data_IF_574245979732
#
_entry.id   IF_574245979732
#
_cell.length_a   1.000
_cell.length_b   1.000
_cell.length_c   1.000
_cell.angle_alpha   90.00
_cell.angle_beta   90.00
_cell.angle_gamma   90.00
#
_symmetry.space_group_name_H-M   'P 1'
#
loop_
_entity.id
_entity.type
_entity.pdbx_description
1 polymer ?
#
# COMPACT_ATOMS: atom_id res chain seq x y z
N UNK A 1 43.49 -24.97 49.56
CA UNK A 1 42.71 -25.18 48.00
C UNK A 1 41.71 -24.77 48.76
N UNK A 2 40.95 -25.58 49.71
CA UNK A 2 39.48 -25.59 50.24
C UNK A 2 38.87 -24.21 50.48
N UNK A 3 40.37 -23.55 51.35
CA UNK A 3 39.61 -22.12 51.44
C UNK A 3 39.43 -21.39 50.73
N UNK A 4 40.25 -21.34 49.60
CA UNK A 4 40.27 -21.17 48.17
C UNK A 4 39.42 -20.92 47.18
N UNK A 5 38.84 -22.43 47.22
CA UNK A 5 37.68 -22.72 46.15
C UNK A 5 36.30 -21.88 46.89
N UNK A 6 36.38 -22.63 48.45
CA UNK A 6 34.94 -21.55 48.76
C UNK A 6 35.27 -19.86 48.71
N UNK A 7 35.95 -19.31 48.60
CA UNK A 7 36.11 -17.39 48.65
C UNK A 7 35.84 -17.81 47.58
N UNK A 8 36.12 -17.92 46.14
CA UNK A 8 35.86 -18.00 44.76
C UNK A 8 34.17 -18.35 44.75
N UNK A 9 33.79 -19.86 44.94
CA UNK A 9 32.15 -19.37 45.04
C UNK A 9 31.55 -18.46 45.63
N UNK A 10 31.63 -17.94 46.86
CA UNK A 10 30.84 -16.98 47.01
C UNK A 10 31.30 -15.49 46.39
N UNK A 11 32.45 -15.27 46.20
CA UNK A 11 32.89 -13.97 45.22
C UNK A 11 31.87 -14.18 43.79
N UNK A 12 32.08 -15.37 43.10
CA UNK A 12 31.43 -15.20 41.71
C UNK A 12 29.12 -15.60 42.48
N UNK A 13 28.99 -15.72 43.53
CA UNK A 13 28.08 -16.44 44.39
C UNK A 13 26.87 -14.76 44.08
N UNK A 14 28.07 -13.71 44.92
CA UNK A 14 27.90 -12.45 45.10
C UNK A 14 27.82 -11.72 44.13
N UNK A 15 28.67 -11.53 42.33
CA UNK A 15 28.63 -11.38 41.41
C UNK A 15 27.63 -11.29 40.42
N UNK A 16 26.73 -12.58 40.49
CA UNK A 16 25.64 -12.81 39.83
C UNK A 16 24.10 -12.10 40.83
N UNK A 17 24.84 -11.69 41.53
CA UNK A 17 23.18 -11.13 42.48
C UNK A 17 22.25 -10.47 41.66
N UNK A 18 23.19 -9.63 40.99
CA UNK A 18 22.82 -8.43 40.17
C UNK A 18 23.03 -8.18 38.85
N UNK A 19 23.62 -9.85 38.14
CA UNK A 19 24.04 -10.07 37.25
C UNK A 19 23.35 -10.98 36.31
N UNK A 20 22.87 -11.07 35.08
CA UNK A 20 22.39 -12.80 34.48
C UNK A 20 23.67 -13.20 34.31
N UNK A 21 23.57 -14.78 34.14
CA UNK A 21 24.44 -15.61 34.19
C UNK A 21 24.83 -15.27 32.73
N UNK A 22 26.15 -16.21 32.57
CA UNK A 22 26.38 -16.39 31.39
C UNK A 22 25.37 -17.46 30.52
N UNK A 23 26.05 -17.10 29.32
CA UNK A 23 24.22 -17.84 28.24
C UNK A 23 23.18 -17.48 28.52
N UNK A 24 22.84 -16.27 29.47
CA UNK A 24 21.68 -15.59 29.18
C UNK A 24 21.03 -15.24 28.13
N UNK A 25 20.24 -15.61 27.13
CA UNK A 25 19.54 -14.90 26.29
C UNK A 25 18.02 -14.27 26.29
N UNK A 26 17.72 -13.14 26.04
CA UNK A 26 16.82 -12.29 25.97
C UNK A 26 15.91 -11.87 24.67
N UNK A 27 15.17 -11.90 24.50
CA UNK A 27 14.67 -11.69 22.92
C UNK A 27 16.04 -12.28 21.85
N UNK A 28 16.40 -12.89 21.94
CA UNK A 28 17.66 -13.27 21.04
C UNK A 28 19.28 -12.27 21.82
N UNK A 29 18.80 -11.54 22.27
CA UNK A 29 20.24 -10.81 22.78
C UNK A 29 20.66 -11.48 23.62
N UNK A 30 22.04 -11.50 23.60
CA UNK A 30 23.06 -12.26 25.07
C UNK A 30 23.44 -11.08 25.99
N UNK A 31 22.92 -11.43 27.02
CA UNK A 31 22.54 -10.37 28.67
C UNK A 31 23.73 -11.18 29.57
N UNK A 32 24.53 -12.14 29.06
CA UNK A 32 25.98 -12.41 30.16
C UNK A 32 26.32 -11.52 30.68
N UNK A 33 26.56 -11.79 32.11
CA UNK A 33 27.48 -10.74 32.59
C UNK A 33 26.61 -9.10 33.05
N UNK A 34 25.15 -9.21 32.15
CA UNK A 34 25.00 -7.97 32.58
C UNK A 34 23.89 -7.86 33.82
N UNK A 35 23.51 -6.80 34.04
CA UNK A 35 22.84 -5.85 34.84
C UNK A 35 21.29 -5.33 34.06
N UNK A 36 20.02 -5.64 35.13
CA UNK A 36 18.70 -4.93 34.37
C UNK A 36 19.06 -3.76 33.90
N UNK A 37 19.26 -3.06 34.72
CA UNK A 37 19.77 -1.59 34.13
C UNK A 37 20.14 -1.24 32.40
N UNK A 38 21.08 -2.52 32.52
CA UNK A 38 22.00 -2.31 31.34
C UNK A 38 20.80 -2.74 30.17
N UNK A 39 20.33 -4.00 30.40
CA UNK A 39 19.65 -4.37 28.95
C UNK A 39 17.86 -4.00 29.09
N UNK A 40 17.63 -2.95 30.08
CA UNK A 40 16.58 -1.80 29.71
C UNK A 40 17.01 -0.89 28.64
N UNK A 41 17.80 -0.18 29.04
CA UNK A 41 18.60 0.82 28.01
C UNK A 41 18.89 0.21 26.89
N UNK A 42 19.39 -1.39 26.72
CA UNK A 42 18.94 -1.78 25.25
C UNK A 42 17.87 -1.41 24.53
N UNK A 43 17.06 -2.16 25.32
CA UNK A 43 15.61 -2.10 25.08
C UNK A 43 15.32 -1.07 24.47
N UNK A 44 15.31 -0.26 25.33
CA UNK A 44 14.91 0.66 25.09
C UNK A 44 14.96 1.85 23.79
N UNK A 45 16.82 1.52 23.63
CA UNK A 45 17.49 1.80 22.46
C UNK A 45 16.52 1.26 21.33
N UNK A 46 16.84 0.46 21.83
CA UNK A 46 16.04 -0.32 20.09
C UNK A 46 14.94 0.00 19.91
N UNK A 47 13.67 0.14 20.57
CA UNK A 47 12.42 1.05 20.41
C UNK A 47 12.79 2.57 19.66
N UNK A 48 14.12 2.80 20.01
CA UNK A 48 14.41 4.33 19.81
C UNK A 48 14.39 4.31 18.23
N UNK A 49 14.82 3.47 18.06
CA UNK A 49 15.82 3.16 16.31
C UNK A 49 14.81 2.56 15.58
N UNK A 50 12.90 2.60 15.70
CA UNK A 50 12.54 1.92 14.44
C UNK A 50 11.83 3.41 13.65
N UNK A 51 11.99 2.68 12.52
CA UNK A 51 11.45 3.63 10.93
C UNK A 51 10.61 2.76 10.45
N UNK A 52 9.52 3.53 10.10
CA UNK A 52 8.52 2.41 9.06
C UNK A 52 8.86 3.23 7.69
N UNK A 53 8.65 3.01 6.43
CA UNK A 53 8.79 3.32 5.42
C UNK A 53 7.51 3.42 4.42
N UNK A 54 6.60 4.01 4.20
CA UNK A 54 5.60 4.09 3.28
C UNK A 54 5.97 3.99 2.08
N UNK A 55 5.37 3.08 1.40
CA UNK A 55 5.82 3.06 -0.06
C UNK A 55 4.55 3.49 -0.73
N UNK A 56 4.28 4.39 -1.73
CA UNK A 56 3.67 5.20 -3.04
C UNK A 56 3.33 4.54 -3.93
N UNK A 57 2.72 4.78 -4.95
CA UNK A 57 2.26 4.71 -6.08
C UNK A 57 2.77 5.28 -6.77
N UNK A 58 4.28 5.20 -7.47
CA UNK A 58 4.96 5.56 -8.95
C UNK A 58 5.92 5.81 -8.15
N UNK A 59 6.46 4.88 -7.17
CA UNK A 59 7.83 4.47 -6.51
C UNK A 59 8.38 5.66 -5.71
N UNK A 60 7.49 6.57 -4.98
CA UNK A 60 7.98 7.73 -4.00
C UNK A 60 7.83 6.63 -2.75
N UNK A 61 8.30 7.04 -1.70
CA UNK A 61 8.11 6.99 -0.39
C UNK A 61 8.20 7.80 0.84
N UNK A 62 7.74 7.27 1.80
CA UNK A 62 7.57 8.60 2.92
C UNK A 62 8.36 7.33 4.07
N UNK A 63 8.57 8.05 5.62
CA UNK A 63 9.35 7.24 6.68
C UNK A 63 8.69 8.02 7.68
N UNK A 64 8.30 7.29 8.48
CA UNK A 64 7.84 7.79 9.80
C UNK A 64 8.70 6.63 10.67
N UNK A 65 9.46 7.43 11.72
CA UNK A 65 10.61 7.16 12.55
C UNK A 65 10.16 7.26 13.97
N UNK A 66 10.85 6.67 15.32
CA UNK A 66 9.92 6.46 16.21
C UNK A 66 9.69 7.82 17.12
N UNK A 67 10.69 8.68 16.87
CA UNK A 67 10.47 10.09 17.14
C UNK A 67 9.47 10.84 16.88
N UNK A 68 8.65 10.67 15.75
CA UNK A 68 7.82 11.21 15.07
C UNK A 68 6.23 11.05 15.59
N UNK A 69 6.59 9.37 16.12
CA UNK A 69 5.30 9.03 16.99
C UNK A 69 5.53 9.09 18.46
N UNK A 70 6.74 9.69 18.35
CA UNK A 70 6.48 9.45 20.41
C UNK A 70 7.04 7.55 21.09
N UNK A 71 7.21 7.15 20.30
CA UNK A 71 7.51 5.51 21.06
C UNK A 71 8.02 6.04 22.34
N UNK A 72 7.81 4.94 23.38
CA UNK A 72 8.20 4.90 24.34
C UNK A 72 8.13 3.59 25.01
N UNK A 73 9.13 2.83 25.12
CA UNK A 73 9.42 1.55 25.78
C UNK A 73 8.26 1.51 27.10
N UNK A 74 7.72 0.92 27.35
CA UNK A 74 6.87 0.52 28.52
C UNK A 74 7.70 -0.39 29.53
N UNK A 75 8.26 -0.02 30.62
CA UNK A 75 8.83 -1.00 31.42
C UNK A 75 7.63 -2.07 32.32
N UNK A 76 7.26 -3.19 32.13
CA UNK A 76 6.48 -4.35 32.96
C UNK A 76 7.31 -5.39 33.93
N UNK A 77 8.71 -4.70 34.18
CA UNK A 77 9.42 -5.22 35.01
C UNK A 77 9.45 -6.92 34.77
N UNK A 78 9.13 -7.30 33.17
CA UNK A 78 9.36 -8.73 33.05
C UNK A 78 11.23 -8.97 33.11
N UNK A 79 11.94 -8.63 32.68
CA UNK A 79 13.58 -8.19 33.16
C UNK A 79 13.99 -8.39 34.66
N UNK A 80 13.38 -7.92 35.12
CA UNK A 80 13.39 -7.98 36.84
C UNK A 80 13.12 -9.01 37.37
N UNK A 81 11.69 -9.90 36.59
CA UNK A 81 10.77 -11.10 37.01
C UNK A 81 12.12 -12.17 36.81
N UNK A 82 12.44 -12.26 35.53
CA UNK A 82 13.59 -13.38 35.30
C UNK A 82 14.86 -12.59 35.96
N UNK A 83 15.39 -11.63 36.50
CA UNK A 83 16.58 -11.90 37.38
C UNK A 83 16.05 -12.10 39.26
N UNK A 84 14.90 -11.89 39.15
CA UNK A 84 14.64 -12.43 40.73
C UNK A 84 14.26 -14.19 40.80
N UNK A 85 14.01 -14.52 39.53
CA UNK A 85 14.10 -16.21 39.65
C UNK A 85 15.59 -16.67 39.66
N UNK A 86 16.58 -16.04 38.93
CA UNK A 86 17.73 -16.76 39.10
C UNK A 86 18.34 -16.91 40.99
N UNK A 87 18.55 -17.69 40.65
CA UNK A 87 19.11 -18.08 42.46
C UNK A 87 20.94 -17.74 42.26
N UNK A 88 21.19 -16.53 42.81
CA UNK A 88 22.91 -16.54 42.45
C UNK A 88 23.54 -17.66 42.93
N UNK A 89 22.98 -18.36 43.80
CA UNK A 89 24.08 -19.25 44.66
C UNK A 89 23.74 -20.84 43.73
N UNK A 90 23.73 -20.52 42.65
CA UNK A 90 23.11 -21.77 41.52
C UNK A 90 24.01 -21.55 40.59
N UNK A 91 24.84 -20.67 40.36
CA UNK A 91 26.20 -20.68 39.16
C UNK A 91 26.66 -21.71 38.84
N UNK A 92 27.03 -22.39 39.62
CA UNK A 92 27.87 -23.42 39.61
C UNK A 92 27.39 -24.84 38.31
N UNK A 93 26.21 -24.60 38.54
CA UNK A 93 25.20 -25.58 38.09
C UNK A 93 24.78 -25.27 36.54
N UNK A 94 24.72 -23.71 36.05
CA UNK A 94 24.52 -22.99 34.90
C UNK A 94 25.61 -23.07 34.20
N UNK A 95 26.80 -23.36 34.41
CA UNK A 95 27.97 -23.24 33.25
C UNK A 95 28.20 -24.29 32.10
N UNK A 96 28.23 -23.36 31.18
CA UNK A 96 27.96 -23.94 29.83
C UNK A 96 26.76 -23.95 29.48
N UNK A 97 25.53 -23.44 29.76
CA UNK A 97 24.08 -23.68 29.71
C UNK A 97 23.53 -22.71 29.11
N UNK A 98 22.81 -22.54 28.09
CA UNK A 98 22.08 -21.39 27.69
C UNK A 98 20.78 -22.09 28.00
N UNK A 99 20.27 -20.35 28.24
CA UNK A 99 19.05 -20.28 28.52
C UNK A 99 18.03 -19.29 27.76
N UNK A 100 17.49 -19.04 27.06
CA UNK A 100 16.49 -18.17 26.36
C UNK A 100 15.12 -17.80 26.95
N UNK A 101 15.00 -16.72 26.60
CA UNK A 101 13.78 -16.01 28.04
C UNK A 101 13.10 -15.05 26.74
N UNK A 102 11.55 -15.32 26.80
CA UNK A 102 11.20 -14.19 26.32
C UNK A 102 10.29 -13.20 26.74
N UNK A 103 10.63 -12.19 26.74
CA UNK A 103 9.73 -11.37 27.29
C UNK A 103 8.50 -10.05 26.20
N UNK A 104 7.92 -9.90 27.11
CA UNK A 104 6.85 -8.71 26.05
C UNK A 104 7.62 -7.97 25.85
N UNK A 105 7.52 -6.98 25.19
CA UNK A 105 8.08 -5.82 24.84
C UNK A 105 6.65 -4.86 24.25
N UNK A 106 5.35 -4.49 25.05
CA UNK A 106 4.84 -3.55 25.55
C UNK A 106 5.58 -2.27 25.47
N UNK A 107 5.59 -2.01 24.04
CA UNK A 107 5.87 -0.44 23.58
C UNK A 107 4.28 0.44 23.28
N UNK A 108 4.51 1.58 23.28
CA UNK A 108 3.16 2.60 22.92
C UNK A 108 3.25 3.68 22.37
N UNK A 109 2.93 4.29 21.61
CA UNK A 109 3.35 5.25 20.28
C UNK A 109 2.04 6.14 20.95
N UNK A 110 2.29 7.88 20.39
CA UNK A 110 1.02 8.42 20.53
C UNK A 110 0.32 8.51 19.32
N UNK A 111 -0.94 8.49 19.48
CA UNK A 111 -1.76 7.96 18.09
C UNK A 111 -2.05 9.43 17.69
N UNK A 112 -2.29 10.78 18.19
CA UNK A 112 -2.72 12.19 17.89
C UNK A 112 -0.89 12.67 17.43
N UNK A 113 0.18 12.09 17.97
CA UNK A 113 1.64 12.79 17.25
C UNK A 113 1.73 11.68 15.54
N UNK A 114 0.87 10.17 15.58
CA UNK A 114 1.23 9.40 14.38
C UNK A 114 0.10 10.45 13.75
N UNK A 115 -1.22 10.45 13.80
CA UNK A 115 -2.44 11.36 13.03
C UNK A 115 -1.95 12.45 12.05
N UNK A 116 -1.59 13.04 12.97
CA UNK A 116 -0.33 14.86 13.07
C UNK A 116 0.66 14.42 11.56
N UNK A 117 1.33 13.50 11.60
CA UNK A 117 2.26 13.37 11.16
C UNK A 117 2.03 12.93 9.89
N UNK A 118 1.34 11.61 9.78
CA UNK A 118 0.16 11.22 8.64
C UNK A 118 0.15 12.55 7.70
N UNK A 119 -0.66 13.10 8.29
CA UNK A 119 -1.43 14.07 7.33
C UNK A 119 -0.37 15.19 7.24
N UNK A 120 0.52 14.96 7.54
CA UNK A 120 1.67 16.29 7.06
C UNK A 120 2.67 15.51 5.93
N UNK A 121 2.72 14.26 5.92
CA UNK A 121 3.37 13.45 4.76
C UNK A 121 3.14 13.92 3.60
N UNK A 122 3.85 14.21 2.21
CA UNK A 122 4.14 14.61 1.10
C UNK A 122 2.90 13.91 0.14
N UNK A 123 2.81 12.71 0.68
CA UNK A 123 1.70 11.98 -0.63
C UNK A 123 -0.08 12.37 0.51
N UNK A 124 -0.03 12.97 1.30
CA UNK A 124 -1.48 13.26 1.83
C UNK A 124 -1.85 14.74 1.62
N UNK A 125 -0.56 15.28 0.76
CA UNK A 125 -1.00 16.90 0.09
C UNK A 125 -1.92 16.48 -1.27
N UNK A 126 -3.23 17.57 -1.28
CA UNK A 126 -3.80 17.52 -2.37
C UNK A 126 -3.22 18.13 -3.46
N UNK A 127 -1.91 18.88 -3.25
CA UNK A 127 -1.27 19.84 -4.12
C UNK A 127 -0.19 18.54 -5.08
N UNK A 128 -0.02 17.50 -4.29
CA UNK A 128 0.35 16.13 -4.51
C UNK A 128 0.01 14.80 -5.37
N UNK A 129 -1.46 15.34 -5.44
CA UNK A 129 -1.77 13.79 -6.08
C UNK A 129 -2.41 14.32 -7.50
N UNK A 130 -2.63 13.11 -8.12
CA UNK A 130 -3.47 13.28 -9.49
C UNK A 130 -4.36 12.40 -9.19
N UNK A 131 -5.45 12.57 -10.21
CA UNK A 131 -6.47 12.10 -9.58
C UNK A 131 -7.00 11.26 -10.90
N UNK A 132 -6.88 9.92 -10.34
CA UNK A 132 -7.27 8.96 -11.82
C UNK A 132 -8.27 9.77 -12.68
N UNK A 133 -8.30 8.85 -13.70
CA UNK A 133 -8.94 9.07 -14.69
C UNK A 133 -9.64 7.70 -15.57
N UNK A 134 -10.69 7.74 -15.79
CA UNK A 134 -11.32 6.70 -16.93
C UNK A 134 -11.06 6.02 -18.25
N UNK A 135 -10.76 5.41 -18.15
CA UNK A 135 -10.94 5.02 -19.68
C UNK A 135 -12.67 5.60 -20.69
N UNK A 136 -12.14 5.80 -21.84
CA UNK A 136 -12.57 6.29 -22.46
C UNK A 136 -12.50 6.18 -23.60
N UNK A 137 -13.44 6.12 -24.46
CA UNK A 137 -14.03 6.07 -25.63
C UNK A 137 -13.43 7.49 -26.56
N UNK A 138 -12.72 7.11 -27.94
CA UNK A 138 -12.55 8.39 -28.71
C UNK A 138 -12.06 8.17 -29.98
N UNK A 139 -12.79 9.14 -30.90
CA UNK A 139 -12.72 9.08 -32.26
C UNK A 139 -11.57 9.50 -32.68
N UNK A 140 -10.73 8.79 -33.44
CA UNK A 140 -9.55 9.21 -34.05
C UNK A 140 -9.34 10.00 -35.70
N UNK A 141 -10.85 10.13 -36.32
CA UNK A 141 -11.53 10.19 -37.58
C UNK A 141 -10.74 9.24 -38.49
N UNK A 142 -10.53 8.20 -38.33
CA UNK A 142 -10.74 6.49 -38.81
C UNK A 142 -11.25 5.59 -38.22
N UNK A 143 -11.07 5.68 -36.73
CA UNK A 143 -11.85 4.43 -36.18
C UNK A 143 -12.15 5.28 -34.82
N UNK A 144 -13.19 4.41 -33.77
CA UNK A 144 -13.00 4.44 -32.37
C UNK A 144 -11.55 3.78 -32.06
N UNK A 145 -11.49 4.27 -30.46
CA UNK A 145 -10.61 3.38 -30.06
C UNK A 145 -10.88 3.77 -28.56
N UNK A 146 -10.16 2.99 -27.52
CA UNK A 146 -10.28 3.23 -26.53
C UNK A 146 -8.99 3.70 -25.76
N UNK A 147 -9.05 4.91 -25.36
CA UNK A 147 -7.78 5.68 -24.48
C UNK A 147 -8.21 4.97 -23.32
N UNK A 148 -6.80 4.67 -22.53
CA UNK A 148 -6.73 3.46 -21.39
C UNK A 148 -6.73 4.71 -20.12
N UNK A 149 -7.26 4.38 -19.34
CA UNK A 149 -7.00 5.11 -18.17
C UNK A 149 -5.95 5.31 -17.39
N UNK A 150 -6.05 6.45 -16.62
CA UNK A 150 -4.42 7.12 -16.06
C UNK A 150 -5.34 6.51 -14.34
N UNK A 151 -4.04 5.89 -13.54
CA UNK A 151 -4.60 5.27 -12.16
C UNK A 151 -3.91 6.50 -11.57
N UNK A 152 -3.51 7.84 -12.01
CA UNK A 152 -3.19 8.53 -10.47
C UNK A 152 -2.60 8.46 -9.73
N UNK A 153 -2.49 9.19 -7.92
CA UNK A 153 -1.90 8.73 -7.26
C UNK A 153 -2.99 9.45 -5.86
N UNK A 154 -4.04 9.87 -6.09
CA UNK A 154 -5.06 10.27 -5.05
C UNK A 154 -5.03 9.17 -4.25
N UNK A 155 -4.96 9.41 -3.06
CA UNK A 155 -4.88 8.87 -1.41
C UNK A 155 -6.43 9.19 -0.93
N UNK A 156 -7.71 7.94 -0.63
CA UNK A 156 -8.52 7.65 0.91
C UNK A 156 -7.71 8.55 1.75
N UNK A 157 -7.78 9.50 2.30
CA UNK A 157 -7.15 9.71 3.73
C UNK A 157 -7.02 8.90 4.64
N UNK A 158 -8.65 8.88 5.03
CA UNK A 158 -9.09 8.09 6.15
C UNK A 158 -8.45 6.95 6.26
N UNK A 159 -9.25 6.08 5.32
CA UNK A 159 -8.21 4.90 5.07
C UNK A 159 -6.97 4.87 4.85
N UNK A 160 -5.89 5.41 4.50
CA UNK A 160 -5.10 5.58 4.31
C UNK A 160 -3.99 5.92 5.79
N UNK A 161 -4.66 6.80 6.62
CA UNK A 161 -4.10 6.76 7.60
C UNK A 161 -4.53 5.51 8.73
N UNK A 162 -5.59 4.95 8.13
CA UNK A 162 -6.41 3.45 9.11
C UNK A 162 -5.18 2.23 9.17
N UNK A 163 -4.76 2.46 7.52
CA UNK A 163 -3.85 1.50 6.79
C UNK A 163 -2.19 1.62 7.69
N UNK A 164 -1.90 2.79 8.16
CA UNK A 164 -0.88 2.76 8.70
C UNK A 164 -0.59 2.32 9.83
N UNK A 165 -2.14 3.30 10.55
CA UNK A 165 -2.36 2.45 12.20
C UNK A 165 -2.31 1.21 12.00
N UNK A 166 -3.21 0.36 11.21
CA UNK A 166 -3.06 -1.24 11.43
C UNK A 166 -1.13 -1.55 11.25
N UNK A 167 -0.49 -1.28 10.31
CA UNK A 167 1.11 -1.55 10.38
C UNK A 167 1.53 -1.29 11.37
N UNK A 168 1.69 -0.19 11.83
CA UNK A 168 2.26 0.48 13.08
C UNK A 168 1.77 -0.45 14.33
N UNK A 169 0.41 -0.83 14.22
CA UNK A 169 0.31 -1.93 15.40
C UNK A 169 0.47 -3.23 15.32
N UNK A 170 0.59 -3.67 13.81
CA UNK A 170 1.01 -4.91 13.58
C UNK A 170 2.64 -4.98 13.79
N UNK A 171 3.79 -4.19 13.50
CA UNK A 171 4.93 -4.35 13.53
C UNK A 171 5.51 -4.43 15.07
N UNK A 172 4.89 -3.65 15.63
CA UNK A 172 5.47 -3.26 16.67
C UNK A 172 5.08 -4.10 18.22
N UNK A 173 4.24 -5.04 18.30
CA UNK A 173 4.63 -5.75 19.15
C UNK A 173 5.48 -6.71 18.59
N UNK A 174 6.13 -7.14 17.80
CA UNK A 174 6.56 -8.18 17.07
C UNK A 174 8.33 -7.68 16.86
N UNK A 175 8.98 -6.61 17.47
CA UNK A 175 10.06 -6.19 17.26
C UNK A 175 10.87 -7.02 18.40
N UNK A 176 11.48 -8.14 17.71
CA UNK A 176 12.26 -9.15 18.03
C UNK A 176 13.45 -8.82 17.13
N UNK A 177 14.04 -7.73 17.33
CA UNK A 177 15.55 -7.36 16.76
C UNK A 177 16.60 -8.65 16.01
N UNK A 178 16.74 -8.39 15.10
CA UNK A 178 17.63 -8.89 14.32
C UNK A 178 17.68 -7.60 13.30
N UNK A 179 18.92 -6.87 12.93
CA UNK A 179 19.01 -5.63 12.09
C UNK A 179 18.64 -5.98 10.77
N UNK A 180 18.29 -7.21 10.29
CA UNK A 180 17.63 -7.04 8.75
C UNK A 180 15.80 -7.59 9.03
N UNK A 181 15.21 -7.74 9.85
CA UNK A 181 13.53 -7.70 9.96
C UNK A 181 13.07 -6.52 10.15
N UNK A 182 13.56 -5.52 10.34
CA UNK A 182 13.08 -4.19 10.66
C UNK A 182 12.77 -3.41 9.20
N UNK A 183 13.78 -4.03 8.50
CA UNK A 183 13.53 -3.51 7.09
C UNK A 183 12.77 -4.41 5.48
N UNK A 184 12.48 -5.58 6.42
CA UNK A 184 11.08 -5.96 5.35
C UNK A 184 9.90 -5.88 5.62
N UNK A 185 9.08 -5.32 6.48
CA UNK A 185 8.15 -4.84 7.21
C UNK A 185 7.21 -4.15 6.56
N UNK A 186 7.84 -3.14 5.63
CA UNK A 186 7.91 -1.84 5.21
C UNK A 186 6.96 -1.65 3.26
N UNK A 187 7.20 -2.73 2.91
CA UNK A 187 7.10 -2.44 1.31
C UNK A 187 4.98 -2.77 1.17
N UNK A 188 4.23 -3.09 2.30
CA UNK A 188 2.82 -3.76 2.05
C UNK A 188 2.06 -2.70 1.73
N UNK A 189 2.17 -1.33 2.40
CA UNK A 189 0.93 -0.93 2.96
C UNK A 189 0.25 -0.38 2.10
N UNK A 190 0.75 0.47 0.72
CA UNK A 190 -0.16 1.29 -0.06
C UNK A 190 -0.90 0.19 -1.34
N UNK A 191 -0.86 -0.76 -1.22
CA UNK A 191 -1.22 -1.60 -2.44
C UNK A 191 -2.45 -1.85 -2.26
N UNK A 192 -3.26 -2.21 -1.04
CA UNK A 192 -4.64 -2.60 -0.65
C UNK A 192 -5.27 -1.35 -0.28
N UNK A 193 -5.60 -0.60 -1.46
CA UNK A 193 -7.11 0.12 -1.34
C UNK A 193 -6.45 1.43 -0.97
N UNK A 194 -5.90 2.14 -0.27
CA UNK A 194 -5.89 3.08 -0.11
C UNK A 194 -5.66 4.42 -1.22
N UNK A 195 -5.47 4.12 -2.78
CA UNK A 195 -5.92 4.87 -3.69
C UNK A 195 -6.95 5.05 -4.22
N UNK A 196 -7.55 5.80 -4.88
CA UNK A 196 -8.92 6.37 -5.49
C UNK A 196 -8.59 5.29 -6.88
N UNK A 197 -9.00 4.45 -7.33
CA UNK A 197 -8.87 3.84 -8.59
C UNK A 197 -9.87 4.31 -9.48
N UNK A 198 -9.66 4.09 -11.20
CA UNK A 198 -10.24 4.65 -11.78
C UNK A 198 -11.78 3.69 -11.98
N UNK A 199 -13.11 4.38 -12.30
CA UNK A 199 -14.00 3.35 -12.25
C UNK A 199 -14.21 2.48 -13.48
N UNK A 200 -13.58 3.00 -14.48
CA UNK A 200 -13.54 2.56 -16.23
C UNK A 200 -12.39 2.18 -16.70
N UNK A 201 -11.89 0.92 -16.38
CA UNK A 201 -10.86 0.12 -17.53
C UNK A 201 -10.75 0.23 -18.99
N UNK A 202 -9.71 0.37 -19.01
CA UNK A 202 -9.43 -0.78 -20.45
C UNK A 202 -10.07 -1.72 -21.21
N UNK A 203 -10.13 -2.68 -20.13
CA UNK A 203 -10.90 -3.97 -20.44
C UNK A 203 -12.05 -4.28 -20.03
N UNK A 204 -12.34 -2.76 -19.60
CA UNK A 204 -14.17 -3.01 -19.21
C UNK A 204 -15.13 -3.50 -20.58
N UNK A 205 -15.84 -4.21 -20.40
CA UNK A 205 -16.76 -5.19 -21.23
C UNK A 205 -17.73 -4.16 -22.46
N UNK A 206 -17.92 -3.57 -21.43
CA UNK A 206 -18.97 -2.14 -22.04
C UNK A 206 -18.61 -1.41 -22.94
N UNK A 207 -17.45 -0.94 -22.40
CA UNK A 207 -17.11 -0.43 -23.40
C UNK A 207 -15.75 -0.66 -24.87
N UNK A 208 -15.64 -2.02 -25.06
CA UNK A 208 -15.47 -2.77 -25.68
C UNK A 208 -16.55 -3.22 -26.74
N UNK A 209 -17.45 -3.08 -26.30
CA UNK A 209 -18.43 -4.17 -27.17
C UNK A 209 -19.29 -2.35 -27.76
N UNK A 210 -19.37 -1.42 -26.84
CA UNK A 210 -19.51 0.35 -27.54
C UNK A 210 -18.40 0.23 -28.73
N UNK A 211 -17.12 0.56 -28.44
CA UNK A 211 -16.02 0.68 -29.65
C UNK A 211 -16.57 -0.57 -30.72
N UNK A 212 -16.64 -1.85 -30.21
CA UNK A 212 -16.85 -2.35 -31.71
C UNK A 212 -18.17 -2.33 -32.27
N UNK A 213 -19.04 -2.08 -32.01
CA UNK A 213 -20.56 -2.00 -32.62
C UNK A 213 -20.39 -0.52 -33.43
N UNK A 214 -19.61 1.12 -32.61
CA UNK A 214 -19.52 2.04 -33.69
C UNK A 214 -18.20 1.87 -34.49
N UNK A 215 -17.87 0.73 -34.44
CA UNK A 215 -16.32 0.70 -35.47
C UNK A 215 -17.02 0.42 -36.98
N UNK A 216 -17.77 -1.13 -36.52
CA UNK A 216 -18.48 -1.94 -37.18
C UNK A 216 -19.64 -1.11 -37.68
N UNK A 217 -20.34 -0.21 -37.50
CA UNK A 217 -21.28 1.10 -38.04
C UNK A 217 -20.71 1.93 -39.05
N UNK A 218 -19.92 2.51 -38.24
CA UNK A 218 -18.96 3.69 -39.34
C UNK A 218 -17.71 3.23 -40.33
N UNK A 219 -17.52 1.89 -40.36
CA UNK A 219 -16.15 1.49 -41.48
C UNK A 219 -16.83 1.23 -42.64
N UNK A 220 -18.18 1.03 -42.86
CA UNK A 220 -18.64 1.46 -44.71
C UNK A 220 -18.61 2.44 -45.28
N UNK A 221 -18.27 2.68 -46.69
CA UNK A 221 -18.26 3.51 -47.46
C UNK A 221 -19.81 2.78 -48.37
N UNK A 222 -20.47 3.73 -49.09
CA UNK A 222 -21.33 3.62 -49.89
C UNK A 222 -21.71 4.47 -51.10
N UNK A 223 -20.88 3.90 -52.54
CA UNK A 223 -20.98 4.85 -53.66
C UNK A 223 -22.63 4.68 -53.97
N UNK A 224 -23.49 5.79 -54.03
CA UNK A 224 -24.67 5.40 -54.79
C UNK A 224 -24.22 6.54 -56.36
N UNK A 225 -24.47 5.58 -56.98
CA UNK A 225 -24.62 5.44 -58.84
C UNK A 225 -26.13 6.01 -59.31
N UNK A 226 -26.44 7.46 -59.36
CA UNK A 226 -27.85 7.80 -59.95
C UNK A 226 -27.64 8.05 -61.45
N UNK A 227 -26.64 7.31 -62.36
CA UNK A 227 -26.13 7.61 -63.75
C UNK A 227 -25.98 8.86 -64.13
N UNK A 228 -26.72 10.01 -64.10
CA UNK A 228 -26.16 11.47 -63.85
C UNK A 228 -25.07 12.40 -62.76
N UNK A 229 -25.21 11.46 -61.62
CA UNK A 229 -24.25 11.80 -60.43
C UNK A 229 -23.97 10.55 -59.79
N UNK A 230 -22.87 10.92 -58.36
CA UNK A 230 -22.60 9.90 -57.88
C UNK A 230 -22.54 10.54 -56.68
N UNK A 231 -23.49 9.90 -55.02
CA UNK A 231 -23.45 10.40 -53.80
C UNK A 231 -22.74 9.51 -52.95
N UNK A 232 -21.86 9.60 -52.12
CA UNK A 232 -20.70 9.12 -51.28
C UNK A 232 -21.72 9.09 -49.89
N UNK A 233 -21.61 8.10 -49.38
CA UNK A 233 -22.30 7.96 -47.76
C UNK A 233 -20.88 7.14 -46.95
N UNK A 234 -20.04 8.15 -46.63
CA UNK A 234 -18.74 7.90 -46.17
C UNK A 234 -18.89 7.85 -44.56
N UNK A 235 -17.83 7.10 -43.44
CA UNK A 235 -17.57 7.37 -42.17
C UNK A 235 -18.31 8.85 -41.70
N UNK A 236 -18.32 9.99 -42.04
CA UNK A 236 -18.96 11.50 -41.43
C UNK A 236 -20.58 11.28 -41.66
N UNK A 237 -21.06 10.41 -42.83
CA UNK A 237 -22.40 10.65 -43.28
C UNK A 237 -22.89 9.80 -42.21
N UNK A 238 -22.22 8.19 -41.93
CA UNK A 238 -22.97 7.83 -40.67
C UNK A 238 -22.77 7.80 -39.77
N UNK A 239 -21.59 8.84 -39.41
CA UNK A 239 -21.77 9.26 -37.73
C UNK A 239 -22.91 10.15 -37.71
N UNK A 240 -23.05 11.36 -38.78
CA UNK A 240 -23.77 12.30 -38.69
C UNK A 240 -25.75 11.17 -38.22
N UNK A 241 -25.85 10.47 -38.75
CA UNK A 241 -26.85 9.65 -38.57
C UNK A 241 -26.50 8.21 -37.25
N UNK A 242 -26.21 8.76 -36.08
CA UNK A 242 -25.55 7.93 -35.30
C UNK A 242 -26.50 8.40 -34.27
N UNK A 243 -27.46 7.34 -32.75
CA UNK A 243 -27.97 7.58 -31.78
C UNK A 243 -27.76 6.77 -30.68
N UNK A 244 -27.39 7.36 -29.64
CA UNK A 244 -26.64 6.57 -28.58
C UNK A 244 -28.41 6.37 -27.74
N UNK A 245 -28.20 5.38 -26.95
CA UNK A 245 -29.25 4.85 -25.99
C UNK A 245 -28.38 4.85 -24.80
N UNK A 246 -28.14 5.59 -24.22
CA UNK A 246 -27.03 6.27 -23.11
C UNK A 246 -27.53 4.44 -21.83
N UNK A 247 -28.50 4.32 -21.80
CA UNK A 247 -29.65 3.72 -20.71
C UNK A 247 -28.95 1.84 -21.09
N UNK A 248 -28.70 1.71 -22.26
CA UNK A 248 -28.41 0.65 -23.17
C UNK A 248 -27.23 0.22 -23.36
N UNK A 249 -26.22 0.83 -23.08
CA UNK A 249 -24.79 1.30 -23.67
C UNK A 249 -25.19 0.78 -25.53
N UNK A 250 -25.78 1.10 -26.12
CA UNK A 250 -25.69 1.06 -27.92
C UNK A 250 -26.23 1.57 -28.43
N UNK A 251 -25.53 1.52 -29.65
CA UNK A 251 -26.32 2.50 -30.67
C UNK A 251 -26.91 2.40 -32.18
N UNK A 252 -27.70 2.70 -32.35
CA UNK A 252 -28.81 2.44 -33.80
C UNK A 252 -28.15 4.07 -34.56
N UNK A 253 -28.80 3.68 -35.87
CA UNK A 253 -28.94 4.89 -37.01
C UNK A 253 -29.95 5.44 -36.89
N UNK A 254 -30.53 6.80 -36.65
CA UNK A 254 -31.60 7.60 -36.83
C UNK A 254 -32.79 7.27 -38.01
N UNK A 255 -33.38 6.57 -38.08
CA UNK A 255 -34.13 6.51 -39.01
C UNK A 255 -34.68 7.44 -39.86
N UNK A 256 -35.05 8.69 -38.89
CA UNK A 256 -35.82 9.88 -39.36
C UNK A 256 -34.55 10.28 -39.93
N UNK A 257 -33.45 10.65 -39.87
CA UNK A 257 -32.34 11.53 -40.55
C UNK A 257 -31.89 10.75 -41.97
N UNK A 258 -31.90 9.17 -41.83
CA UNK A 258 -31.52 8.38 -42.79
C UNK A 258 -32.72 8.66 -44.01
N UNK A 259 -33.77 8.63 -43.60
CA UNK A 259 -34.86 9.05 -44.30
C UNK A 259 -35.08 9.95 -45.34
N UNK A 260 -35.16 11.14 -44.30
CA UNK A 260 -34.76 12.65 -44.81
C UNK A 260 -33.40 12.69 -45.62
N UNK A 261 -32.28 11.97 -45.85
CA UNK A 261 -31.34 11.76 -46.59
C UNK A 261 -31.55 11.47 -48.24
N UNK A 262 -32.96 10.37 -47.74
CA UNK A 262 -32.62 9.55 -49.36
C UNK A 262 -34.03 10.47 -49.73
N UNK A 263 -35.01 11.19 -48.94
CA UNK A 263 -35.89 11.86 -49.79
C UNK A 263 -35.12 13.31 -50.35
N UNK A 264 -33.91 13.63 -49.96
CA UNK A 264 -33.29 14.84 -50.40
C UNK A 264 -32.87 14.12 -51.72
N UNK A 265 -32.14 13.04 -51.94
CA UNK A 265 -31.34 12.25 -52.90
C UNK A 265 -32.50 12.12 -53.71
N UNK A 266 -33.86 11.53 -53.50
CA UNK A 266 -34.97 11.67 -54.46
C UNK A 266 -35.40 12.43 -55.24
N UNK A 267 -35.44 13.58 -54.76
CA UNK A 267 -34.99 15.12 -54.87
C UNK A 267 -34.51 15.95 -55.86
N UNK A 268 -32.85 15.42 -56.00
CA UNK A 268 -32.10 15.90 -56.40
C UNK A 268 -31.90 15.38 -57.65
N UNK A 269 -32.10 13.77 -57.93
CA UNK A 269 -31.86 12.97 -58.77
C UNK A 269 -33.09 12.34 -59.39
N UNK A 270 -33.78 12.62 -59.26
CA UNK A 270 -35.42 12.22 -60.02
C UNK A 270 -35.28 13.10 -61.23
N UNK A 271 -35.35 13.14 -62.27
CA UNK A 271 -35.47 13.71 -63.45
C UNK A 271 -36.80 13.74 -64.19
N UNK A 272 -37.99 13.23 -63.34
CA UNK A 272 -39.62 13.17 -63.93
C UNK A 272 -40.03 14.66 -63.74
#
# INVERSE_FOLDING_TARGET
>A
ILLGLAAAYIAIGYYYQDKFYEGTIINGTDCSNQNVAYIKDIVKKEAEVYSLTIKERGDTQDMIDASDIQITYKDDNEIETIMKQQDAWKWIFRIGKDKNYTVSQENSYDETSLESYVNQMACMQDANMTAPQDAYMKDNGSSYEIVPEVEGNTLDKTKTLETIKEAVDKVYPELHFTENQAKLIIAYLLKQGSNVEPAVRQNDETLKKEVEQLNKMTSAQYVLDFGSGQETVDRNKLQSWLKEDEANHTYSFDETAVKQYVIDLSSKYNTE
#
